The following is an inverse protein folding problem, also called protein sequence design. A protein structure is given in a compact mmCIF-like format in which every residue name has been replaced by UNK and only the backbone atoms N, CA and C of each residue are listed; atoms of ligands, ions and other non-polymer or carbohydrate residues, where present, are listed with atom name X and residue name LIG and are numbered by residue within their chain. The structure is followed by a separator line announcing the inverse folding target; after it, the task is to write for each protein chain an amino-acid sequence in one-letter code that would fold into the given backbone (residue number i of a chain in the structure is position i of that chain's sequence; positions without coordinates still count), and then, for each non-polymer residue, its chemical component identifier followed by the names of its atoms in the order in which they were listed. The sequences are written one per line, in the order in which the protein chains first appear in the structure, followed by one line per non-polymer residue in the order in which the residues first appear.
data_IF_298973978861
#
_entry.id   IF_298973978861
#
_cell.length_a   1.000
_cell.length_b   1.000
_cell.length_c   1.000
_cell.angle_alpha   90.00
_cell.angle_beta   90.00
_cell.angle_gamma   90.00
#
_symmetry.space_group_name_H-M   'P 1'
#
loop_
_entity.id
_entity.type
_entity.pdbx_description
1 polymer ?
#
# COMPACT_ATOMS: atom_id res chain seq x y z
N UNK A 1 8.27 -14.78 8.05
CA UNK A 1 7.60 -13.39 8.05
C UNK A 1 7.83 -12.17 6.82
N UNK A 2 7.04 -12.17 5.90
CA UNK A 2 7.31 -11.59 4.33
C UNK A 2 7.92 -9.94 4.69
N UNK A 3 9.23 -9.77 3.85
CA UNK A 3 9.54 -7.87 4.13
C UNK A 3 8.17 -7.31 3.47
N UNK A 4 8.13 -6.31 4.48
CA UNK A 4 6.53 -5.58 3.88
C UNK A 4 5.79 -5.82 4.57
N UNK A 5 5.04 -6.78 5.45
CA UNK A 5 3.90 -7.40 5.80
C UNK A 5 4.22 -5.87 7.43
N UNK A 6 3.25 -5.48 7.47
CA UNK A 6 2.96 -4.99 8.49
C UNK A 6 1.52 -5.31 9.55
N UNK A 7 1.97 -5.98 10.46
CA UNK A 7 1.39 -6.88 11.21
C UNK A 7 1.31 -6.18 12.48
N UNK A 8 -0.38 -5.36 12.53
CA UNK A 8 -0.88 -4.55 13.76
C UNK A 8 -1.07 -5.30 14.64
N UNK A 9 -0.13 -6.32 15.57
CA UNK A 9 -0.86 -7.02 16.79
C UNK A 9 -1.22 -6.43 17.76
N UNK A 10 -3.08 -6.30 17.20
CA UNK A 10 -3.81 -6.45 18.51
C UNK A 10 -3.47 -7.52 19.65
N UNK A 11 -2.69 -7.26 21.03
CA UNK A 11 -3.07 -8.27 21.70
C UNK A 11 -4.36 -8.96 21.44
N UNK A 12 -4.70 -10.35 21.88
CA UNK A 12 -5.53 -11.23 22.32
C UNK A 12 -6.68 -10.12 23.30
N UNK A 13 -7.57 -10.23 23.34
CA UNK A 13 -9.27 -9.61 23.95
C UNK A 13 -8.64 -9.78 25.42
N UNK A 14 -8.38 -8.80 26.19
CA UNK A 14 -7.32 -8.38 27.65
C UNK A 14 -8.13 -9.66 28.42
N UNK A 15 -7.38 -10.20 29.15
CA UNK A 15 -7.55 -11.22 29.99
C UNK A 15 -7.69 -10.17 31.18
N UNK A 16 -8.44 -9.87 31.69
CA UNK A 16 -9.16 -8.66 32.71
C UNK A 16 -7.68 -7.91 33.11
N UNK A 17 -7.92 -7.02 33.23
CA UNK A 17 -6.81 -5.58 33.66
C UNK A 17 -5.75 -5.11 33.31
N UNK A 18 -5.10 -5.49 32.25
CA UNK A 18 -4.32 -4.82 31.83
C UNK A 18 -4.23 -4.13 30.23
N UNK A 19 -4.65 -2.93 30.22
CA UNK A 19 -4.32 -1.79 29.81
C UNK A 19 -3.38 -1.51 29.46
N UNK A 20 -2.72 -2.63 28.20
CA UNK A 20 -1.01 -2.13 27.60
C UNK A 20 -0.80 -1.83 26.43
N UNK A 21 -0.08 -0.96 25.94
CA UNK A 21 0.19 -0.31 24.77
C UNK A 21 2.15 -0.55 24.32
N UNK A 22 1.96 -1.77 23.18
CA UNK A 22 3.35 -2.04 23.50
C UNK A 22 3.48 -1.13 22.20
N UNK A 23 5.23 -0.64 22.28
CA UNK A 23 6.01 -0.05 21.60
C UNK A 23 6.82 -0.83 20.93
N UNK A 24 6.80 -1.18 19.58
CA UNK A 24 7.98 -2.09 18.75
C UNK A 24 8.66 -1.27 18.01
N UNK A 25 10.11 -1.68 17.80
CA UNK A 25 10.59 -1.37 16.82
C UNK A 25 10.42 -1.95 15.65
N UNK A 26 10.32 -1.40 14.79
CA UNK A 26 9.53 -1.68 13.15
C UNK A 26 11.15 -0.99 12.39
N UNK A 27 12.28 -1.97 12.20
CA UNK A 27 13.66 -1.74 11.69
C UNK A 27 13.83 -1.57 10.20
N UNK A 28 12.35 -1.68 9.49
CA UNK A 28 12.26 -1.74 8.11
C UNK A 28 10.72 -1.20 7.73
N UNK A 29 9.99 -0.37 8.28
CA UNK A 29 8.55 -0.10 7.98
C UNK A 29 9.09 0.85 6.94
N UNK A 30 9.35 0.20 5.47
CA UNK A 30 9.18 0.67 4.63
C UNK A 30 7.58 1.11 4.34
N UNK A 31 6.97 2.19 5.08
CA UNK A 31 5.89 2.78 4.65
C UNK A 31 5.31 2.10 3.24
N UNK A 32 4.29 1.61 3.42
CA UNK A 32 2.96 0.90 2.28
C UNK A 32 2.79 2.14 1.25
N UNK A 33 3.29 3.08 1.27
CA UNK A 33 3.13 4.92 0.63
C UNK A 33 4.64 4.87 -0.26
N UNK A 34 4.38 3.85 -0.86
CA UNK A 34 5.53 4.02 -2.30
C UNK A 34 5.17 4.82 -3.98
N UNK A 35 5.68 4.99 -4.84
CA UNK A 35 5.47 5.21 -5.90
C UNK A 35 5.25 3.43 -6.42
N UNK A 36 4.55 3.46 -7.15
CA UNK A 36 4.12 1.97 -7.66
C UNK A 36 5.18 1.90 -8.88
N UNK A 37 5.93 0.71 -9.01
CA UNK A 37 6.79 0.14 -9.39
C UNK A 37 6.06 -0.89 -10.77
N UNK A 38 5.75 0.49 -12.06
CA UNK A 38 4.79 -0.27 -13.19
C UNK A 38 6.29 -1.28 -13.98
N UNK A 39 5.68 -2.13 -14.57
CA UNK A 39 6.07 -3.16 -14.79
C UNK A 39 7.26 -2.42 -17.17
N UNK A 40 8.48 -2.70 -17.46
CA UNK A 40 8.47 -1.95 -18.67
C UNK A 40 7.68 -2.68 -19.45
N UNK A 41 7.22 -1.99 -20.90
CA UNK A 41 6.19 -2.60 -21.41
C UNK A 41 7.40 -3.66 -22.34
N UNK A 42 6.96 -4.67 -22.50
CA UNK A 42 7.40 -5.72 -23.31
C UNK A 42 6.73 -7.69 -22.67
N UNK A 43 7.78 -8.38 -23.25
CA UNK A 43 7.17 -9.49 -22.83
C UNK A 43 7.71 -9.94 -20.96
N UNK A 44 6.41 -10.66 -20.28
CA UNK A 44 6.91 -10.78 -19.19
C UNK A 44 7.51 -12.05 -19.00
N UNK A 45 8.25 -12.40 -17.66
CA UNK A 45 9.73 -13.38 -17.68
C UNK A 45 8.90 -14.77 -17.95
N UNK A 46 9.60 -15.85 -18.11
CA UNK A 46 9.37 -16.89 -18.48
C UNK A 46 7.89 -17.42 -19.50
N UNK A 47 8.31 -16.63 -20.53
CA UNK A 47 6.34 -16.57 -21.46
C UNK A 47 5.33 -16.89 -20.92
N UNK A 48 5.37 -15.79 -19.72
CA UNK A 48 3.90 -15.41 -19.21
C UNK A 48 2.88 -14.87 -19.72
N UNK A 49 3.22 -13.89 -20.84
CA UNK A 49 2.50 -12.99 -21.24
C UNK A 49 3.31 -11.75 -21.96
N UNK A 50 2.42 -10.70 -21.49
CA UNK A 50 3.51 -9.43 -21.96
C UNK A 50 2.85 -8.04 -21.63
N UNK A 51 3.67 -6.96 -20.75
CA UNK A 51 3.08 -5.93 -19.78
C UNK A 51 3.07 -4.99 -21.17
N UNK A 52 1.94 -3.44 -21.04
CA UNK A 52 2.12 -2.77 -21.52
C UNK A 52 1.76 -1.48 -20.36
N UNK A 53 2.78 -0.61 -21.04
CA UNK A 53 2.67 0.65 -19.59
C UNK A 53 2.55 2.11 -20.43
N UNK A 54 1.61 2.85 -19.83
CA UNK A 54 0.67 4.24 -20.35
C UNK A 54 1.30 5.10 -19.65
N UNK A 55 1.76 6.13 -19.38
CA UNK A 55 1.90 7.22 -19.07
C UNK A 55 0.75 8.17 -19.39
N UNK A 56 -0.20 8.04 -18.08
CA UNK A 56 -1.45 8.89 -18.34
C UNK A 56 -1.47 10.81 -18.53
N UNK A 57 -0.27 11.32 -17.84
CA UNK A 57 0.27 12.65 -17.47
C UNK A 57 -0.14 12.70 -16.27
N UNK A 58 -0.38 14.23 -16.73
CA UNK A 58 -0.51 14.98 -14.84
C UNK A 58 -2.21 15.23 -14.97
N UNK A 59 -2.82 15.23 -13.67
CA UNK A 59 -3.91 15.56 -13.36
C UNK A 59 -4.33 16.03 -11.47
N UNK A 60 -4.90 16.45 -11.39
CA UNK A 60 -5.28 17.31 -9.89
C UNK A 60 -6.79 16.53 -9.37
N UNK A 61 -6.38 15.61 -8.16
CA UNK A 61 -7.75 14.96 -7.45
C UNK A 61 -7.53 15.86 -6.24
N UNK A 62 -8.89 15.89 -5.82
CA UNK A 62 -9.14 17.05 -4.39
C UNK A 62 -7.76 17.75 -4.61
N UNK A 63 -8.02 18.39 -5.45
CA UNK A 63 -6.81 20.00 -5.33
C UNK A 63 -5.16 19.60 -5.25
N UNK A 64 -4.85 18.12 -5.04
CA UNK A 64 -3.55 17.71 -5.30
C UNK A 64 -3.36 17.31 -6.58
N UNK A 65 -2.28 17.82 -6.86
CA UNK A 65 -1.39 16.93 -8.57
C UNK A 65 -0.75 15.98 -8.31
N UNK A 66 -0.87 14.96 -9.40
CA UNK A 66 -0.67 13.51 -9.11
C UNK A 66 -0.29 13.57 -10.76
N UNK A 67 0.26 12.67 -10.73
CA UNK A 67 0.55 11.49 -11.89
C UNK A 67 0.43 10.00 -12.37
N UNK A 68 -0.55 10.20 -13.45
CA UNK A 68 -1.21 9.15 -13.42
C UNK A 68 -0.26 7.70 -14.25
N UNK A 69 -0.38 6.72 -13.98
CA UNK A 69 0.01 5.47 -14.90
C UNK A 69 -0.77 4.15 -14.63
N UNK A 70 -1.29 3.93 -16.33
CA UNK A 70 -1.74 2.37 -15.96
C UNK A 70 -0.76 1.56 -17.22
N UNK A 71 -1.27 0.33 -16.31
CA UNK A 71 -0.38 -1.01 -16.55
C UNK A 71 -1.07 -2.01 -17.13
N UNK A 72 -1.47 -2.40 -17.96
CA UNK A 72 -2.06 -3.28 -18.77
C UNK A 72 -1.08 -4.80 -18.57
N UNK A 73 -1.29 -6.03 -18.02
CA UNK A 73 -0.60 -7.34 -17.75
C UNK A 73 -1.63 -7.94 -18.92
N UNK A 74 -1.12 -9.07 -19.75
CA UNK A 74 -1.78 -9.76 -20.09
C UNK A 74 -1.06 -11.33 -20.22
N UNK A 75 -1.65 -12.14 -19.36
CA UNK A 75 -1.14 -13.54 -19.33
C UNK A 75 -2.19 -14.68 -20.35
N UNK A 76 -0.41 -15.17 -20.69
CA UNK A 76 -1.35 -16.65 -21.55
C UNK A 76 -1.67 -17.39 -21.02
N UNK A 77 -2.27 -18.36 -22.09
CA UNK A 77 -3.51 -19.69 -21.45
C UNK A 77 -2.53 -20.42 -20.25
N UNK A 78 -3.00 -20.75 -19.53
CA UNK A 78 -2.23 -21.74 -18.08
C UNK A 78 -1.76 -21.19 -17.54
N UNK A 79 -1.26 -19.53 -17.33
CA UNK A 79 -0.38 -19.08 -16.32
C UNK A 79 -1.07 -19.02 -15.00
N UNK A 80 -2.54 -18.77 -14.41
CA UNK A 80 -3.73 -19.26 -13.76
C UNK A 80 -4.21 -19.68 -13.47
N UNK A 81 -4.35 -21.28 -14.63
CA UNK A 81 -4.99 -21.94 -14.60
C UNK A 81 -6.10 -21.81 -15.46
N UNK A 82 -6.22 -20.68 -16.76
CA UNK A 82 -6.87 -19.83 -17.65
C UNK A 82 -6.63 -20.42 -18.76
N UNK A 83 -7.95 -21.11 -19.54
CA UNK A 83 -8.28 -21.50 -21.19
C UNK A 83 -8.00 -20.73 -22.03
N UNK A 84 -7.67 -19.22 -22.04
CA UNK A 84 -7.74 -18.02 -22.61
C UNK A 84 -6.57 -16.88 -22.00
N UNK A 85 -6.52 -16.23 -23.32
CA UNK A 85 -5.72 -14.87 -22.36
C UNK A 85 -6.17 -14.30 -21.55
N UNK A 86 -5.61 -13.87 -20.53
CA UNK A 86 -6.59 -13.01 -19.40
C UNK A 86 -5.51 -11.97 -19.16
N UNK A 87 -6.26 -10.45 -18.95
CA UNK A 87 -6.05 -9.26 -18.92
C UNK A 87 -6.49 -8.78 -17.59
N UNK A 88 -5.44 -7.82 -17.00
CA UNK A 88 -5.57 -7.53 -15.77
C UNK A 88 -5.04 -5.62 -15.53
N UNK A 89 -5.54 -5.26 -15.57
CA UNK A 89 -5.16 -3.72 -15.74
C UNK A 89 -5.57 -2.79 -14.27
N UNK A 90 -3.99 -2.05 -14.33
CA UNK A 90 -3.81 -0.95 -12.97
C UNK A 90 -3.42 -0.16 -13.66
N UNK A 91 -4.31 0.87 -12.90
CA UNK A 91 -4.27 2.50 -13.04
C UNK A 91 -4.14 2.87 -11.56
N UNK A 92 -2.60 4.08 -11.75
CA UNK A 92 -1.95 4.59 -10.34
C UNK A 92 -2.11 5.86 -10.81
N UNK A 93 -2.74 6.89 -9.48
CA UNK A 93 -2.48 8.13 -9.63
C UNK A 93 -2.04 8.28 -8.40
N UNK A 94 -0.47 8.70 -8.37
CA UNK A 94 0.34 9.44 -7.74
C UNK A 94 0.69 10.46 -7.55
N UNK A 95 0.64 11.07 -6.13
CA UNK A 95 1.46 12.72 -5.65
C UNK A 95 2.43 12.48 -5.18
N UNK A 96 3.56 12.63 -5.68
CA UNK A 96 5.28 13.29 -5.93
C UNK A 96 5.40 13.91 -4.02
N UNK A 97 3.93 15.24 -3.97
CA UNK A 97 4.29 15.53 -2.97
C UNK A 97 3.65 15.38 -1.98
N UNK A 98 2.81 14.70 -1.88
CA UNK A 98 2.41 13.87 -0.66
C UNK A 98 2.79 12.70 -0.19
N UNK A 99 3.33 11.68 -1.47
CA UNK A 99 4.63 10.78 -1.43
C UNK A 99 3.23 9.25 -1.33
N UNK A 100 2.01 9.62 -2.21
CA UNK A 100 1.31 8.67 -1.69
C UNK A 100 0.16 8.11 -3.36
N UNK A 101 -0.26 7.48 -3.08
CA UNK A 101 -1.37 7.20 -4.48
C UNK A 101 -2.78 7.68 -3.76
N UNK A 102 -3.65 8.96 -4.55
CA UNK A 102 -5.13 9.36 -4.31
C UNK A 102 -5.62 8.69 -4.91
N UNK A 103 -5.74 7.71 -6.07
CA UNK A 103 -6.66 7.38 -6.82
C UNK A 103 -5.91 5.83 -7.34
N UNK A 104 -5.81 4.61 -6.91
CA UNK A 104 -5.83 2.94 -7.20
C UNK A 104 -6.97 2.25 -7.93
N UNK A 105 -7.10 2.26 -9.61
CA UNK A 105 -8.01 1.23 -10.03
C UNK A 105 -7.26 -0.10 -10.47
N UNK A 106 -7.71 -1.04 -10.03
CA UNK A 106 -7.60 -2.62 -10.46
C UNK A 106 -8.54 -3.21 -11.03
N UNK A 107 -8.37 -3.75 -12.50
CA UNK A 107 -9.61 -4.56 -13.09
C UNK A 107 -8.87 -6.27 -13.24
N UNK A 108 -9.12 -7.07 -12.62
CA UNK A 108 -8.75 -8.53 -12.87
C UNK A 108 -10.35 -9.31 -13.24
N UNK A 109 -10.35 -9.87 -13.97
CA UNK A 109 -11.35 -10.99 -14.04
C UNK A 109 -11.67 -12.32 -12.97
N UNK A 110 -10.61 -12.20 -12.31
CA UNK A 110 -10.90 -13.42 -11.17
C UNK A 110 -11.05 -12.27 -10.00
N UNK A 111 -11.29 -11.62 -9.71
CA UNK A 111 -11.57 -10.87 -8.28
C UNK A 111 -12.52 -9.65 -8.96
N UNK A 112 -12.44 -9.27 -9.92
CA UNK A 112 -13.33 -8.13 -10.58
C UNK A 112 -12.80 -6.48 -10.42
N UNK A 113 -13.74 -5.55 -10.21
CA UNK A 113 -12.88 -3.74 -10.37
C UNK A 113 -12.79 -4.00 -8.68
N UNK A 114 -11.71 -3.62 -8.60
CA UNK A 114 -11.33 -2.62 -7.07
C UNK A 114 -10.94 -1.12 -7.26
N UNK A 115 -11.56 -0.25 -6.38
CA UNK A 115 -11.06 1.20 -6.70
C UNK A 115 -11.09 1.72 -5.27
N UNK A 116 -9.68 2.47 -4.95
CA UNK A 116 -9.48 2.70 -3.48
C UNK A 116 -8.98 4.48 -4.45
N UNK A 117 -9.98 5.10 -2.95
CA UNK A 117 -9.55 6.61 -3.32
C UNK A 117 -9.46 7.24 -1.83
N UNK A 118 -8.54 8.33 -1.73
CA UNK A 118 -8.47 9.14 -0.92
C UNK A 118 -9.24 10.36 -1.10
N UNK A 119 -10.09 10.23 -0.06
CA UNK A 119 -10.95 11.26 0.34
C UNK A 119 -10.59 12.63 1.68
N UNK A 120 -10.77 13.84 0.98
CA UNK A 120 -10.59 14.40 2.65
C UNK A 120 -9.71 14.71 2.93
N UNK A 121 -8.05 14.92 1.69
CA UNK A 121 -6.71 14.90 2.41
C UNK A 121 -6.80 16.21 2.87
N UNK A 122 -6.58 16.63 4.64
CA UNK A 122 -6.30 17.68 4.93
C UNK A 122 -4.78 17.75 5.11
N UNK A 123 -3.93 18.60 4.68
CA UNK A 123 -2.46 18.31 4.27
C UNK A 123 -2.30 19.47 6.21
N UNK A 124 -1.51 19.09 6.90
CA UNK A 124 -1.05 19.48 8.08
C UNK A 124 -0.96 18.84 9.21
N UNK A 125 0.00 19.13 10.54
CA UNK A 125 -0.21 18.52 11.75
C UNK A 125 -1.51 17.85 12.17
N UNK A 126 -1.35 16.76 12.44
CA UNK A 126 -2.91 16.15 12.92
C UNK A 126 -2.66 16.46 14.23
N UNK A 127 -3.58 16.77 14.80
CA UNK A 127 -4.41 17.15 16.04
C UNK A 127 -3.43 15.80 16.77
N UNK A 128 -2.59 16.30 17.98
CA UNK A 128 -1.68 15.72 19.30
C UNK A 128 -3.25 14.59 19.52
N UNK A 129 -3.61 14.73 19.90
CA UNK A 129 -4.78 14.05 20.64
C UNK A 129 -4.56 12.48 20.40
N UNK A 130 -4.66 12.49 18.80
CA UNK A 130 -4.66 11.49 18.43
C UNK A 130 -3.51 10.38 18.87
N UNK A 131 -2.29 11.25 19.17
CA UNK A 131 -0.98 9.94 19.56
C UNK A 131 -0.76 10.15 21.09
N UNK A 132 -1.90 10.35 21.56
CA UNK A 132 -2.21 10.25 23.06
C UNK A 132 -2.65 8.97 23.45
N UNK A 133 -1.81 8.35 24.34
CA UNK A 133 -2.89 7.05 24.54
C UNK A 133 -3.90 7.01 25.90
N UNK A 134 -4.82 6.46 25.46
CA UNK A 134 -6.16 6.50 26.49
C UNK A 134 -5.62 6.31 27.93
N UNK A 135 -6.62 6.85 28.86
CA UNK A 135 -5.94 7.23 29.87
C UNK A 135 -6.13 5.82 30.61
N UNK A 136 -5.67 5.23 31.46
CA UNK A 136 -5.64 3.74 32.10
C UNK A 136 -4.90 2.62 31.34
N UNK A 137 -3.61 2.94 30.76
CA UNK A 137 -3.12 2.43 29.41
C UNK A 137 -1.70 2.70 30.03
N UNK A 138 -0.95 1.44 30.29
CA UNK A 138 0.54 0.99 30.67
C UNK A 138 1.15 0.61 29.40
N UNK A 139 2.46 2.07 29.25
CA UNK A 139 3.14 1.40 28.22
C UNK A 139 4.07 0.54 28.32
N UNK A 140 4.06 -0.19 27.69
CA UNK A 140 5.31 -1.22 27.76
C UNK A 140 6.64 -0.75 26.21
N UNK A 141 7.68 -0.50 26.61
CA UNK A 141 8.32 -0.47 25.34
C UNK A 141 9.55 -1.48 25.35
N UNK A 142 8.93 -2.18 24.20
CA UNK A 142 9.51 -3.99 24.06
C UNK A 142 11.04 -2.75 22.82
N UNK A 143 11.53 -1.71 22.67
CA UNK A 143 12.25 -1.06 21.88
C UNK A 143 13.61 -1.20 22.05
N UNK A 144 14.46 -2.22 21.44
CA UNK A 144 15.76 -2.32 21.14
C UNK A 144 16.92 -1.02 21.80
N UNK A 145 16.41 -0.80 22.96
CA UNK A 145 17.73 0.62 23.59
C UNK A 145 19.48 -0.28 23.13
N UNK A 146 19.22 -0.01 22.11
CA UNK A 146 21.30 -0.23 22.00
C UNK A 146 21.34 -0.39 20.04
N UNK A 147 21.14 1.03 19.58
CA UNK A 147 22.46 1.32 18.31
C UNK A 147 24.11 0.99 19.12
N UNK A 148 24.78 0.03 18.41
CA UNK A 148 25.78 1.01 18.95
C UNK A 148 26.46 1.87 18.00
N UNK A 149 27.03 2.63 18.24
CA UNK A 149 27.93 2.84 17.70
C UNK A 149 28.91 3.17 16.65
#
# INVERSE_FOLDING_TARGET
MKPGEQTFHFPPTPVAAQNTCELLNYTNSTSNIYKPVSPATGPLPGDQGSAIHEDLGKRFIDGVETEGTHDILIYNPGVYGNDRKMTVENEFWWSPQLGLNLLSIKTDPRTGKQTFTVTDCVQGDPDPSLFQLPAGFEVVDHRQTGLPQ
#
